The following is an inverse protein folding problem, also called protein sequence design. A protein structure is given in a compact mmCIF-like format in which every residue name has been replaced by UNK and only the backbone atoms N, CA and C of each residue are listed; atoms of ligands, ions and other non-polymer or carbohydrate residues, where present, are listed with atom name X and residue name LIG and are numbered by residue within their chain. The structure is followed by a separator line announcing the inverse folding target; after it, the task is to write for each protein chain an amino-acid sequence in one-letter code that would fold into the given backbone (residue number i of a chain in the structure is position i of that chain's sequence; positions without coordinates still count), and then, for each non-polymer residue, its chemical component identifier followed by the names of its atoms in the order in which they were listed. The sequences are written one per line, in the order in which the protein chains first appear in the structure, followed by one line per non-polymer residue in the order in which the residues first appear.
data_IF_372468721916
#
_entry.id   IF_372468721916
#
_cell.length_a   1.000
_cell.length_b   1.000
_cell.length_c   1.000
_cell.angle_alpha   90.00
_cell.angle_beta   90.00
_cell.angle_gamma   90.00
#
_symmetry.space_group_name_H-M   'P 1'
#
loop_
_entity.id
_entity.type
_entity.pdbx_description
1 polymer ?
#
# COMPACT_ATOMS: atom_id res chain seq x y z
N UNK A 1 1.61 7.91 3.24
CA UNK A 1 0.74 7.81 2.15
C UNK A 1 0.66 8.31 1.14
N UNK A 2 0.78 8.11 -0.06
CA UNK A 2 1.10 8.78 -1.24
C UNK A 2 -0.48 9.28 -1.31
N UNK A 3 -0.68 10.59 -1.70
CA UNK A 3 -2.45 11.14 -2.29
C UNK A 3 -2.41 10.45 -3.61
N UNK A 4 -3.48 10.12 -4.11
CA UNK A 4 -3.96 9.38 -5.26
C UNK A 4 -5.16 9.72 -5.09
N UNK A 5 -5.95 9.83 -6.67
CA UNK A 5 -6.92 10.09 -7.35
C UNK A 5 -7.93 9.16 -7.22
N UNK A 6 -9.41 9.26 -7.09
CA UNK A 6 -10.34 7.96 -7.03
C UNK A 6 -9.78 7.42 -8.11
N UNK A 7 -9.23 8.21 -9.22
CA UNK A 7 -9.05 7.19 -10.33
C UNK A 7 -8.18 6.28 -10.60
N UNK A 8 -7.19 6.77 -10.34
CA UNK A 8 -5.92 6.17 -9.68
C UNK A 8 -5.92 4.91 -8.64
N UNK A 9 -7.04 5.35 -7.53
CA UNK A 9 -6.78 4.42 -6.31
C UNK A 9 -7.76 3.20 -7.84
N UNK A 10 -9.01 3.19 -7.91
CA UNK A 10 -9.91 2.57 -8.85
C UNK A 10 -9.06 1.74 -9.67
N UNK A 11 -7.71 2.51 -10.31
CA UNK A 11 -7.36 1.64 -11.31
C UNK A 11 -6.12 0.68 -10.98
N UNK A 12 -5.61 0.68 -9.49
CA UNK A 12 -4.86 0.20 -8.39
C UNK A 12 -5.76 -1.06 -7.90
N UNK A 13 -7.29 -1.06 -7.99
CA UNK A 13 -8.00 -1.99 -7.33
C UNK A 13 -8.50 -2.75 -8.40
N UNK A 14 -8.76 -2.67 -9.85
CA UNK A 14 -9.20 -2.92 -10.54
C UNK A 14 -8.83 -3.64 -11.83
N UNK A 15 -7.54 -2.80 -12.18
CA UNK A 15 -6.77 -3.58 -13.00
C UNK A 15 -6.31 -5.00 -13.05
N UNK A 16 -6.33 -5.83 -14.47
CA UNK A 16 -5.99 -7.40 -14.25
C UNK A 16 -4.63 -7.19 -13.65
N UNK A 17 -3.75 -8.27 -12.95
CA UNK A 17 -2.80 -8.31 -12.85
C UNK A 17 -1.85 -8.24 -13.82
N UNK A 18 -1.62 -9.14 -14.62
CA UNK A 18 -1.05 -8.85 -15.84
C UNK A 18 -0.56 -7.63 -16.46
N UNK A 19 -1.51 -6.83 -16.53
CA UNK A 19 -1.28 -4.87 -16.70
C UNK A 19 -1.15 -4.55 -15.56
N UNK A 20 -1.00 -4.85 -14.68
CA UNK A 20 -0.81 -3.56 -12.80
C UNK A 20 0.21 -2.88 -13.96
N UNK A 21 1.46 -3.44 -14.04
CA UNK A 21 2.33 -2.56 -13.80
C UNK A 21 2.73 -1.85 -15.34
N UNK A 22 1.82 -1.82 -16.06
CA UNK A 22 1.78 -0.83 -17.29
C UNK A 22 0.74 0.63 -16.66
N UNK A 23 0.34 0.77 -15.67
CA UNK A 23 -0.04 1.76 -15.55
C UNK A 23 0.78 2.76 -15.13
N UNK A 24 0.72 4.31 -15.80
CA UNK A 24 1.51 5.48 -15.11
C UNK A 24 2.08 5.56 -14.09
N UNK A 25 0.60 5.83 -13.52
CA UNK A 25 1.48 5.65 -11.75
C UNK A 25 2.66 5.00 -11.69
N UNK A 26 2.93 3.73 -11.69
CA UNK A 26 3.36 2.20 -11.32
C UNK A 26 5.01 2.49 -12.70
N UNK A 27 5.02 3.86 -13.28
CA UNK A 27 6.07 4.02 -14.04
C UNK A 27 6.99 4.01 -13.48
N UNK A 28 8.38 3.89 -13.79
CA UNK A 28 9.64 4.04 -12.63
C UNK A 28 9.99 5.54 -12.35
N UNK A 29 9.79 6.35 -13.81
CA UNK A 29 9.36 7.79 -13.79
C UNK A 29 8.82 8.28 -12.45
N UNK A 30 7.59 7.83 -11.94
CA UNK A 30 6.76 8.40 -11.34
C UNK A 30 6.78 7.71 -10.04
N UNK A 31 7.77 6.57 -9.78
CA UNK A 31 8.09 6.40 -8.14
C UNK A 31 9.47 6.90 -7.79
N UNK A 32 9.45 7.80 -7.06
CA UNK A 32 10.11 8.63 -6.28
C UNK A 32 11.00 7.99 -5.51
N UNK A 33 11.23 6.97 -4.64
CA UNK A 33 11.99 6.10 -4.24
C UNK A 33 11.61 4.86 -3.68
N UNK A 34 12.31 4.28 -2.78
CA UNK A 34 12.10 2.98 -2.30
C UNK A 34 10.89 3.31 -0.98
N UNK A 35 11.10 4.32 -1.09
CA UNK A 35 9.78 4.23 -0.05
C UNK A 35 8.69 4.60 -0.42
N UNK A 36 8.64 5.73 -1.51
CA UNK A 36 7.50 5.56 -2.03
C UNK A 36 6.70 4.40 -2.85
N UNK A 37 7.70 2.96 -3.67
CA UNK A 37 7.37 2.16 -4.15
C UNK A 37 6.80 1.00 -3.08
N UNK A 38 7.27 1.48 -2.00
CA UNK A 38 6.38 0.37 -0.87
C UNK A 38 5.48 1.12 -0.30
N UNK A 39 5.38 2.07 -0.44
CA UNK A 39 3.77 2.54 -0.30
C UNK A 39 2.81 2.76 -1.10
N UNK A 40 3.23 2.57 -2.41
CA UNK A 40 2.33 2.19 -3.45
C UNK A 40 2.04 0.56 -3.43
N UNK A 41 2.75 -0.20 -3.37
CA UNK A 41 2.87 -1.49 -3.23
C UNK A 41 1.64 -2.03 -1.88
N UNK A 42 1.73 -1.55 -0.65
CA UNK A 42 0.64 -1.37 0.22
C UNK A 42 -1.05 -1.29 -0.17
N UNK A 43 -0.78 -0.20 -0.96
CA UNK A 43 -1.83 0.32 -1.02
C UNK A 43 -2.46 -0.28 -2.30
N UNK A 44 -1.90 -0.22 -3.23
CA UNK A 44 -2.51 -1.45 -3.91
C UNK A 44 -3.11 -2.92 -3.77
N UNK A 45 -2.43 -3.36 -2.40
CA UNK A 45 -3.12 -4.36 -1.64
C UNK A 45 -4.24 -4.14 -0.94
N UNK A 46 -4.12 -3.27 -0.36
CA UNK A 46 -5.35 -2.52 0.40
C UNK A 46 -6.67 -2.38 -0.88
N UNK A 47 -6.67 -1.78 -1.51
CA UNK A 47 -7.30 -1.96 -2.61
C UNK A 47 -8.09 -2.37 -3.28
N UNK A 48 -6.92 -3.34 -3.44
CA UNK A 48 -7.33 -4.88 -4.49
C UNK A 48 -8.10 -5.95 -3.42
N UNK A 49 -7.84 -5.51 -2.18
CA UNK A 49 -8.66 -6.48 -0.89
C UNK A 49 -9.67 -6.03 -1.15
N UNK A 50 -9.97 -4.46 -0.97
CA UNK A 50 -11.82 -4.41 -1.34
C UNK A 50 -12.12 -4.38 -2.16
N UNK A 51 -11.55 -4.60 -3.35
CA UNK A 51 -12.33 -4.03 -4.75
C UNK A 51 -12.69 -5.95 -4.70
N UNK A 52 -11.84 -6.91 -4.33
CA UNK A 52 -12.04 -8.52 -4.18
C UNK A 52 -13.18 -8.72 -3.60
N UNK A 53 -13.14 -8.29 -2.28
CA UNK A 53 -13.99 -9.17 -0.86
C UNK A 53 -15.32 -9.24 -1.35
N UNK A 54 -16.14 -8.21 -2.21
CA UNK A 54 -17.36 -9.02 -2.70
C UNK A 54 -17.14 -9.86 -3.59
N UNK A 55 -16.73 -9.63 -4.44
CA UNK A 55 -16.84 -11.67 -4.91
C UNK A 55 -16.27 -12.55 -4.25
N UNK A 56 -15.58 -12.45 -3.52
CA UNK A 56 -15.19 -13.66 -2.04
C UNK A 56 -16.57 -13.82 -1.85
N UNK A 57 -17.10 -12.88 -1.44
CA UNK A 57 -18.70 -12.94 -0.42
C UNK A 57 -19.51 -13.51 -1.36
N UNK A 58 -19.91 -13.34 -2.62
CA UNK A 58 -20.57 -14.24 -3.07
C UNK A 58 -20.30 -15.73 -3.37
N UNK A 59 -18.94 -16.09 -3.02
CA UNK A 59 -19.33 -17.34 -2.97
C UNK A 59 -18.51 -18.10 -1.59
N UNK A 60 -19.51 -17.23 -0.52
CA UNK A 60 -19.31 -17.47 1.41
C UNK A 60 -18.05 -17.26 1.77
N UNK A 61 -16.95 -16.89 0.90
CA UNK A 61 -15.69 -16.70 1.80
C UNK A 61 -15.05 -15.45 2.05
N UNK A 62 -14.45 -15.24 2.66
CA UNK A 62 -14.20 -13.72 3.31
C UNK A 62 -12.82 -13.23 3.03
N UNK A 63 -12.24 -11.86 2.80
CA UNK A 63 -10.94 -11.44 2.31
C UNK A 63 -11.26 -10.30 3.02
N UNK A 64 -9.60 -10.23 4.32
CA UNK A 64 -9.85 -9.26 4.93
C UNK A 64 -8.46 -8.77 4.75
N UNK A 65 -8.18 -7.50 5.18
CA UNK A 65 -6.82 -7.00 4.92
C UNK A 65 -6.85 -5.77 6.59
N UNK A 66 -5.40 -6.14 7.23
CA UNK A 66 -5.43 -5.72 8.42
C UNK A 66 -4.15 -4.39 7.85
N UNK A 67 -5.01 -2.97 8.92
CA UNK A 67 -3.94 -1.96 9.14
C UNK A 67 -3.42 -1.81 10.70
N UNK A 68 -2.06 -2.42 10.47
CA UNK A 68 -1.68 -2.31 12.28
C UNK A 68 -1.14 -1.13 12.55
N UNK A 69 -1.22 -0.77 13.61
CA UNK A 69 -0.39 0.48 14.06
C UNK A 69 0.88 0.51 14.01
N UNK A 70 2.16 1.40 14.04
CA UNK A 70 3.05 0.54 14.90
C UNK A 70 3.31 -0.21 15.80
N UNK A 71 4.32 -1.24 15.18
CA UNK A 71 4.70 -2.28 16.30
C UNK A 71 5.99 -2.43 16.54
N UNK A 72 6.60 -2.50 17.81
CA UNK A 72 7.91 -2.72 17.98
C UNK A 72 8.29 -4.24 17.71
N UNK A 73 9.38 -3.87 16.35
CA UNK A 73 9.56 -5.15 15.92
C UNK A 73 11.74 -4.63 15.56
N UNK A 74 12.33 -5.99 15.31
CA UNK A 74 13.36 -5.34 15.05
C UNK A 74 13.85 -4.28 14.14
N UNK A 75 12.63 -4.58 12.90
CA UNK A 75 13.01 -3.64 11.60
C UNK A 75 12.02 -2.36 12.19
N UNK A 76 11.06 -2.59 13.13
CA UNK A 76 10.49 -0.57 13.76
C UNK A 76 11.86 -0.50 14.09
N UNK A 77 12.68 -1.01 15.53
CA UNK A 77 14.01 -0.43 15.85
C UNK A 77 15.33 0.46 15.09
N UNK A 78 15.17 -0.51 13.68
CA UNK A 78 16.17 0.37 12.71
C UNK A 78 15.52 1.20 11.99
N UNK A 79 14.30 1.05 11.56
CA UNK A 79 13.40 2.49 11.05
C UNK A 79 13.48 3.66 11.68
N UNK A 80 13.66 3.16 13.29
CA UNK A 80 13.18 4.35 14.51
C UNK A 80 14.79 5.37 14.32
N UNK A 81 16.30 4.44 14.87
CA UNK A 81 16.88 4.56 15.00
C UNK A 81 17.97 4.91 12.89
N UNK A 82 17.40 4.84 12.31
CA UNK A 82 17.92 5.26 10.94
C UNK A 82 17.39 6.71 10.34
N UNK A 83 18.04 6.69 8.80
CA UNK A 83 17.84 8.63 8.36
C UNK A 83 16.21 8.57 8.82
N UNK A 84 14.83 7.59 8.59
CA UNK A 84 13.79 8.20 8.91
C UNK A 84 13.43 8.76 10.34
N UNK A 85 14.25 8.38 11.10
CA UNK A 85 13.96 7.87 12.78
C UNK A 85 12.81 8.68 12.93
N UNK A 86 13.31 10.18 12.73
CA UNK A 86 12.51 11.30 13.21
C UNK A 86 10.84 11.38 12.40
N UNK A 87 11.01 10.84 11.11
CA UNK A 87 9.49 10.75 10.98
C UNK A 87 8.26 9.75 11.51
N UNK A 88 9.23 8.35 11.65
CA UNK A 88 8.32 7.57 12.17
C UNK A 88 7.99 7.62 13.75
N UNK A 89 9.14 8.27 14.51
CA UNK A 89 8.84 9.15 16.22
C UNK A 89 8.18 10.13 16.04
N UNK A 90 7.33 11.01 15.22
CA UNK A 90 6.63 11.92 15.05
C UNK A 90 5.30 11.60 14.65
N UNK A 91 5.30 10.40 14.02
CA UNK A 91 4.02 9.15 13.89
C UNK A 91 3.22 9.14 15.30
N UNK A 92 4.43 8.74 16.03
CA UNK A 92 3.48 8.75 17.64
C UNK A 92 3.05 9.62 18.34
N UNK A 93 3.59 11.15 17.99
CA UNK A 93 3.27 12.04 18.73
C UNK A 93 1.86 12.27 19.00
#
# INVERSE_FOLDING_TARGET
MPQLTAEEDEALATTPTEELLNLVILQPENIKDTLHAYQMAKRCNEKRVMAQSVEWGKHGARLNDIAPGIIVTPLAVDEFNGPRGDFYKNMFA
#
